data_IF_013152102949
#
_entry.id   IF_013152102949
#
_cell.length_a   1.000
_cell.length_b   1.000
_cell.length_c   1.000
_cell.angle_alpha   90.00
_cell.angle_beta   90.00
_cell.angle_gamma   90.00
#
_symmetry.space_group_name_H-M   'P 1'
#
loop_
_entity.id
_entity.type
_entity.pdbx_description
1 polymer ?
#
# COMPACT_ATOMS: atom_id res chain seq x y z
N UNK A 1 6.00 -15.76 -5.74
CA UNK A 1 7.19 -15.47 -6.20
C UNK A 1 8.21 -16.10 -5.26
N UNK A 2 9.40 -16.03 -5.71
CA UNK A 2 11.06 -16.89 -5.25
C UNK A 2 10.93 -15.75 -4.65
N UNK A 3 11.75 -16.02 -3.41
CA UNK A 3 12.75 -14.86 -2.47
C UNK A 3 14.11 -15.42 -2.88
N UNK A 4 14.77 -14.04 -3.36
CA UNK A 4 16.11 -14.11 -3.66
C UNK A 4 16.82 -14.17 -2.37
N UNK A 5 17.59 -14.94 -1.98
CA UNK A 5 18.97 -15.12 -1.20
C UNK A 5 20.20 -14.74 -1.82
N UNK A 6 21.20 -14.10 -0.96
CA UNK A 6 22.38 -14.27 -1.37
C UNK A 6 23.49 -15.15 -0.76
N UNK A 7 24.51 -15.44 -1.51
CA UNK A 7 25.33 -16.06 -0.68
C UNK A 7 26.34 -15.02 0.62
N UNK A 8 26.82 -15.65 1.76
CA UNK A 8 27.17 -15.06 2.70
C UNK A 8 28.48 -14.70 2.70
N UNK A 9 28.83 -13.73 1.59
CA UNK A 9 30.25 -13.19 1.97
C UNK A 9 30.65 -12.20 2.71
N UNK A 10 29.51 -11.56 2.77
CA UNK A 10 29.93 -9.91 4.09
C UNK A 10 28.66 -9.89 4.67
N UNK A 11 29.16 -9.00 5.82
CA UNK A 11 27.58 -8.44 6.63
C UNK A 11 26.54 -8.33 5.86
N UNK A 12 26.75 -7.59 4.75
CA UNK A 12 24.76 -6.79 3.73
C UNK A 12 24.78 -8.40 3.14
N UNK A 13 25.29 -9.20 2.78
CA UNK A 13 24.58 -10.09 1.66
C UNK A 13 24.90 -11.10 2.64
N UNK A 14 25.07 -11.27 3.77
CA UNK A 14 24.36 -12.58 4.62
C UNK A 14 22.50 -12.66 5.24
N UNK A 15 22.77 -10.74 5.38
CA UNK A 15 21.19 -10.91 6.13
C UNK A 15 20.22 -10.49 4.79
N UNK A 16 20.22 -10.54 3.57
CA UNK A 16 19.75 -9.81 2.53
C UNK A 16 19.02 -11.18 2.18
N UNK A 17 17.63 -10.30 2.02
CA UNK A 17 16.56 -11.41 1.25
C UNK A 17 15.68 -10.49 0.23
N UNK A 18 15.81 -10.28 -0.42
CA UNK A 18 14.91 -9.79 -1.57
C UNK A 18 13.28 -10.19 -2.36
N UNK A 19 12.58 -9.95 -2.91
CA UNK A 19 11.62 -10.65 -4.14
C UNK A 19 12.41 -10.47 -5.06
N UNK A 20 11.91 -11.84 -5.83
CA UNK A 20 12.54 -12.03 -7.43
C UNK A 20 11.89 -11.11 -8.29
N UNK A 21 12.16 -10.58 -9.17
CA UNK A 21 11.72 -9.67 -10.24
C UNK A 21 11.75 -10.02 -11.70
N UNK A 22 11.96 -11.56 -12.05
CA UNK A 22 12.29 -12.30 -13.18
C UNK A 22 10.90 -12.38 -13.88
N UNK A 23 10.18 -12.28 -13.97
CA UNK A 23 8.60 -12.54 -14.31
C UNK A 23 8.46 -11.00 -14.68
N UNK A 24 8.56 -9.75 -14.40
CA UNK A 24 8.21 -8.73 -14.81
C UNK A 24 8.82 -7.80 -15.72
N UNK A 25 8.14 -6.80 -16.44
CA UNK A 25 8.79 -6.28 -17.83
C UNK A 25 9.96 -5.65 -17.21
N UNK A 26 11.38 -5.57 -17.97
CA UNK A 26 12.11 -5.19 -17.80
C UNK A 26 12.70 -3.51 -18.49
N UNK A 27 11.65 -3.11 -19.65
CA UNK A 27 11.59 -1.83 -20.40
C UNK A 27 11.36 -1.09 -19.35
N UNK A 28 11.55 -0.05 -20.69
CA UNK A 28 11.03 1.48 -19.74
C UNK A 28 8.89 1.25 -19.42
N UNK A 29 8.36 2.29 -18.30
CA UNK A 29 6.84 2.13 -18.19
C UNK A 29 6.71 2.95 -19.33
N UNK A 30 5.39 2.59 -19.99
CA UNK A 30 4.58 3.64 -20.52
C UNK A 30 4.75 5.37 -20.36
N UNK A 31 5.44 5.98 -21.20
CA UNK A 31 6.02 7.59 -21.51
C UNK A 31 4.80 8.78 -21.38
N UNK A 32 3.32 8.30 -21.69
CA UNK A 32 2.06 9.11 -21.37
C UNK A 32 1.59 9.19 -20.46
N UNK A 33 1.91 7.73 -19.43
CA UNK A 33 1.29 7.90 -18.03
C UNK A 33 2.16 7.97 -16.77
N UNK A 34 3.42 8.54 -17.35
CA UNK A 34 4.92 9.08 -16.13
C UNK A 34 4.85 10.23 -15.77
N UNK A 35 5.13 10.48 -14.67
CA UNK A 35 5.52 12.36 -14.60
C UNK A 35 6.85 11.91 -13.40
N UNK A 36 7.21 12.73 -13.57
CA UNK A 36 8.33 13.42 -12.51
C UNK A 36 7.86 13.59 -11.30
N UNK A 37 8.64 13.25 -10.42
CA UNK A 37 8.04 12.75 -8.65
C UNK A 37 9.17 13.89 -7.39
N UNK A 38 8.90 14.65 -7.73
CA UNK A 38 10.04 15.23 -6.43
C UNK A 38 9.62 14.74 -4.65
N UNK A 39 10.99 14.51 -4.38
CA UNK A 39 10.83 13.95 -3.18
C UNK A 39 10.52 15.23 -1.79
N UNK A 40 9.91 15.60 -0.81
CA UNK A 40 9.50 16.61 0.16
C UNK A 40 10.58 16.34 0.94
N UNK A 41 10.98 15.16 1.34
CA UNK A 41 12.25 14.71 2.41
C UNK A 41 11.60 15.34 3.62
N UNK A 42 10.28 15.34 3.90
CA UNK A 42 9.28 15.25 5.64
C UNK A 42 8.98 16.61 5.89
N UNK A 43 9.69 17.46 5.06
CA UNK A 43 9.33 18.83 5.00
C UNK A 43 7.90 19.75 4.32
N UNK A 44 7.16 20.90 5.10
CA UNK A 44 6.05 20.85 4.84
C UNK A 44 6.80 22.67 3.39
N UNK A 45 5.65 23.95 3.30
CA UNK A 45 6.37 24.38 2.23
C UNK A 45 6.70 26.01 2.81
N UNK A 46 6.88 25.69 4.03
CA UNK A 46 7.77 26.78 5.03
C UNK A 46 9.38 25.88 5.24
N UNK A 47 9.55 24.84 4.63
CA UNK A 47 10.64 24.08 4.95
C UNK A 47 11.10 23.38 6.30
N UNK A 48 10.48 23.86 7.49
CA UNK A 48 10.06 23.45 8.94
C UNK A 48 9.64 21.37 8.70
N UNK A 49 10.08 20.63 9.40
CA UNK A 49 10.36 19.44 9.61
C UNK A 49 8.82 18.95 9.94
N UNK A 50 7.81 17.88 9.21
CA UNK A 50 6.92 17.70 9.07
C UNK A 50 7.00 16.16 9.68
N UNK A 51 7.74 15.94 9.08
CA UNK A 51 8.19 14.61 9.53
C UNK A 51 9.45 14.06 9.66
N UNK A 52 9.79 13.59 10.73
CA UNK A 52 11.01 13.12 11.24
C UNK A 52 11.29 11.78 10.68
N UNK A 53 12.74 11.61 10.43
CA UNK A 53 13.51 10.46 9.61
C UNK A 53 13.19 10.67 8.40
N UNK A 54 12.96 11.62 7.60
CA UNK A 54 12.53 10.81 6.20
C UNK A 54 13.70 11.84 5.20
N UNK A 55 13.98 11.43 4.15
CA UNK A 55 15.13 11.72 3.07
C UNK A 55 14.47 11.44 1.39
N UNK A 56 15.02 12.16 0.81
CA UNK A 56 14.56 12.19 -0.84
C UNK A 56 14.82 10.68 -1.73
N UNK A 57 15.82 9.54 -0.70
CA UNK A 57 16.27 8.55 -1.42
C UNK A 57 16.33 8.83 -2.72
N UNK A 58 16.20 7.21 -3.57
CA UNK A 58 16.84 7.04 -4.48
C UNK A 58 15.12 8.35 -5.90
N UNK A 59 15.86 8.35 -6.63
CA UNK A 59 15.01 9.63 -8.10
C UNK A 59 14.00 8.57 -8.22
N UNK A 60 12.78 9.03 -8.55
CA UNK A 60 11.77 7.95 -8.84
C UNK A 60 10.98 8.62 -9.59
N UNK A 61 10.43 7.56 -10.81
CA UNK A 61 8.92 8.98 -11.68
C UNK A 61 7.58 8.30 -10.90
N UNK A 62 6.72 9.19 -10.90
CA UNK A 62 5.44 8.50 -10.39
C UNK A 62 4.48 7.82 -12.05
N UNK A 63 3.83 6.56 -11.57
CA UNK A 63 2.96 6.09 -12.54
C UNK A 63 1.47 6.53 -12.14
N UNK A 64 0.93 7.24 -13.20
CA UNK A 64 -0.62 7.42 -13.18
C UNK A 64 -1.27 6.42 -12.69
N UNK A 65 -1.73 5.70 -11.63
CA UNK A 65 -2.38 4.03 -11.59
C UNK A 65 -4.00 5.16 -11.32
N UNK A 66 -4.88 3.99 -12.19
CA UNK A 66 -6.42 4.65 -12.39
C UNK A 66 -7.21 3.59 -11.21
N UNK A 67 -7.28 4.36 -10.26
CA UNK A 67 -8.09 3.95 -9.07
C UNK A 67 -9.56 4.21 -9.38
N UNK A 68 -9.81 4.55 -10.14
CA UNK A 68 -11.14 4.90 -9.97
C UNK A 68 -12.10 3.90 -11.28
N UNK A 69 -11.23 3.13 -12.35
CA UNK A 69 -12.07 2.30 -13.22
C UNK A 69 -13.04 2.58 -14.21
N UNK A 70 -12.74 3.84 -14.16
CA UNK A 70 -14.38 4.49 -14.85
C UNK A 70 -14.95 3.95 -16.41
N UNK A 71 -13.81 3.25 -16.85
CA UNK A 71 -14.37 2.50 -18.49
C UNK A 71 -15.25 1.60 -18.11
N UNK A 72 -16.30 1.60 -17.82
CA UNK A 72 -17.40 0.75 -17.82
C UNK A 72 -17.47 0.01 -19.22
N UNK A 73 -17.58 -1.49 -19.59
CA UNK A 73 -18.69 -2.31 -20.04
C UNK A 73 -17.35 -3.03 -21.50
N UNK A 74 -16.13 -1.93 -20.89
CA UNK A 74 -15.41 -2.25 -21.82
C UNK A 74 -14.00 -3.14 -21.82
N UNK A 75 -14.02 -3.94 -22.52
CA UNK A 75 -12.70 -5.26 -22.73
C UNK A 75 -11.54 -4.26 -22.46
N UNK A 76 -10.47 -4.66 -21.49
CA UNK A 76 -9.57 -4.43 -21.75
C UNK A 76 -7.91 -5.96 -21.33
N UNK A 77 -7.09 -5.77 -22.14
CA UNK A 77 -6.28 -6.46 -22.06
C UNK A 77 -4.89 -6.41 -21.66
N UNK A 78 -4.61 -7.51 -20.48
CA UNK A 78 -2.89 -7.01 -19.91
C UNK A 78 -2.15 -7.25 -20.58
N UNK A 79 -1.11 -6.05 -21.09
CA UNK A 79 -0.21 -6.13 -22.15
C UNK A 79 0.97 -6.64 -21.15
N UNK A 80 1.11 -6.05 -20.10
CA UNK A 80 2.54 -6.33 -19.32
C UNK A 80 2.20 -6.32 -17.61
N UNK A 81 3.32 -6.55 -17.15
CA UNK A 81 3.41 -6.38 -15.34
C UNK A 81 4.54 -5.63 -15.21
N UNK A 82 4.09 -4.63 -14.52
CA UNK A 82 5.28 -3.74 -14.03
C UNK A 82 5.94 -3.67 -12.70
N UNK A 83 7.18 -3.48 -12.39
CA UNK A 83 7.42 -2.71 -11.08
C UNK A 83 7.03 -1.50 -10.95
N UNK A 84 6.79 -1.02 -9.81
CA UNK A 84 6.42 0.30 -9.43
C UNK A 84 7.19 0.78 -8.14
N UNK A 85 8.11 1.30 -8.08
CA UNK A 85 9.04 1.97 -7.20
C UNK A 85 8.47 2.81 -6.18
N UNK A 86 6.76 3.06 -6.62
CA UNK A 86 6.30 4.00 -5.86
C UNK A 86 5.35 3.22 -4.90
N UNK A 87 5.04 2.24 -5.06
CA UNK A 87 4.49 0.91 -4.12
C UNK A 87 4.79 -0.27 -4.53
N UNK A 88 4.43 -1.01 -2.91
CA UNK A 88 5.09 -2.56 -2.49
C UNK A 88 3.83 -3.79 -3.67
N UNK A 89 2.73 -3.51 -4.18
CA UNK A 89 2.24 -4.31 -5.15
C UNK A 89 2.84 -3.98 -6.39
N UNK A 90 2.88 -4.70 -7.80
CA UNK A 90 3.14 -4.43 -8.97
C UNK A 90 1.72 -3.89 -9.29
N UNK A 91 1.93 -3.24 -10.86
CA UNK A 91 1.23 -2.53 -11.73
C UNK A 91 0.75 -3.67 -13.24
N UNK A 92 -0.26 -3.55 -13.56
CA UNK A 92 -0.56 -3.75 -14.52
C UNK A 92 -0.89 -2.97 -15.78
N UNK A 93 -0.54 -2.40 -17.13
CA UNK A 93 -0.44 -1.69 -18.46
C UNK A 93 -1.80 -2.67 -18.94
N UNK A 94 -2.94 -1.80 -18.83
CA UNK A 94 -3.62 -2.55 -19.95
C UNK A 94 -4.32 -1.86 -21.36
N UNK A 95 -4.32 -2.56 -22.10
CA UNK A 95 -4.77 -2.21 -23.41
C UNK A 95 -6.26 -2.19 -23.51
N UNK A 96 -7.33 -0.57 -23.64
CA UNK A 96 -8.63 -1.04 -23.84
C UNK A 96 -9.07 -1.35 -25.67
N UNK A 97 -10.26 -1.72 -25.79
CA UNK A 97 -10.57 -1.78 -27.33
C UNK A 97 -10.78 -0.62 -28.13
N UNK A 98 -10.56 0.31 -27.48
CA UNK A 98 -10.18 1.99 -27.79
C UNK A 98 -9.07 2.97 -28.26
N UNK A 99 -7.90 1.59 -28.42
CA UNK A 99 -6.48 1.39 -28.14
C UNK A 99 -5.97 2.78 -27.00
N UNK A 100 -6.61 2.96 -25.85
CA UNK A 100 -6.27 4.01 -25.11
C UNK A 100 -5.18 2.74 -23.84
N UNK A 101 -4.75 3.43 -22.83
CA UNK A 101 -3.33 2.48 -22.13
C UNK A 101 -3.85 3.49 -20.54
N UNK A 102 -3.85 2.22 -19.84
CA UNK A 102 -4.15 2.89 -18.02
C UNK A 102 -3.48 1.81 -17.50
N UNK A 103 -2.72 2.19 -16.16
CA UNK A 103 -2.19 1.36 -15.21
C UNK A 103 -3.16 0.78 -14.14
N UNK A 104 -3.45 -0.06 -13.83
CA UNK A 104 -4.30 -1.02 -12.73
C UNK A 104 -3.31 -1.75 -11.82
N UNK A 105 -3.76 -1.78 -10.69
CA UNK A 105 -2.92 -2.40 -9.73
C UNK A 105 -3.13 -4.31 -10.76
N UNK A 106 -2.09 -4.55 -9.86
CA UNK A 106 -1.96 -6.27 -10.36
C UNK A 106 -2.48 -6.83 -9.51
N UNK A 107 -3.42 -7.76 -9.39
CA UNK A 107 -3.65 -8.83 -8.65
C UNK A 107 -2.71 -10.23 -8.87
N UNK A 108 -2.70 -10.98 -8.02
CA UNK A 108 -1.83 -12.05 -8.00
C UNK A 108 -2.61 -13.32 -9.06
N UNK A 109 -1.53 -13.72 -9.55
CA UNK A 109 -2.19 -14.86 -10.85
C UNK A 109 -2.29 -14.34 -11.80
N UNK A 110 -2.39 -12.97 -11.90
CA UNK A 110 -2.82 -12.69 -13.45
C UNK A 110 -1.62 -12.74 -14.63
N UNK A 111 -2.23 -12.87 -15.22
CA UNK A 111 -1.29 -13.46 -16.67
C UNK A 111 -0.89 -11.92 -18.04
N UNK A 112 -0.26 -11.80 -18.52
CA UNK A 112 0.07 -11.31 -19.97
C UNK A 112 -0.96 -11.88 -20.80
N UNK A 113 -1.81 -11.01 -21.48
CA UNK A 113 -2.93 -11.33 -22.46
C UNK A 113 -4.36 -12.13 -21.43
N UNK A 114 -4.71 -11.91 -20.24
CA UNK A 114 -5.77 -11.44 -19.56
C UNK A 114 -6.59 -10.60 -19.75
N UNK A 115 -7.99 -11.04 -20.23
CA UNK A 115 -8.71 -9.86 -20.34
C UNK A 115 -9.63 -9.62 -19.07
N UNK A 116 -9.71 -7.90 -18.91
CA UNK A 116 -10.45 -7.96 -17.90
C UNK A 116 -11.53 -7.11 -17.86
N UNK A 117 -12.93 -6.96 -17.23
CA UNK A 117 -14.06 -6.06 -17.52
C UNK A 117 -14.05 -5.20 -16.24
N UNK A 118 -14.24 -3.76 -16.45
CA UNK A 118 -15.29 -3.11 -15.30
C UNK A 118 -17.07 -3.03 -15.67
N UNK A 119 -17.05 -3.11 -14.21
CA UNK A 119 -19.18 -3.23 -14.93
C UNK A 119 -19.81 -3.75 -14.11
N UNK A 120 -21.25 -3.65 -13.92
CA UNK A 120 -22.52 -4.25 -12.89
C UNK A 120 -22.55 -5.94 -13.74
N UNK A 121 -22.83 -6.98 -12.75
CA UNK A 121 -22.68 -7.82 -13.02
C UNK A 121 -22.34 -9.04 -14.14
N UNK A 122 -20.89 -8.65 -13.97
CA UNK A 122 -19.84 -8.92 -14.82
C UNK A 122 -19.27 -10.58 -14.21
N UNK A 123 -18.69 -11.60 -14.65
CA UNK A 123 -18.00 -12.42 -14.46
C UNK A 123 -17.14 -12.33 -13.11
N UNK A 124 -16.99 -13.45 -12.66
CA UNK A 124 -16.32 -13.09 -10.95
C UNK A 124 -14.83 -13.75 -11.72
N UNK A 125 -14.14 -12.47 -12.53
CA UNK A 125 -13.01 -13.71 -12.52
C UNK A 125 -12.09 -12.45 -11.55
N UNK A 126 -10.78 -13.01 -12.04
CA UNK A 126 -9.66 -12.03 -10.66
C UNK A 126 -8.88 -10.47 -11.73
N UNK A 127 -9.06 -9.56 -11.40
CA UNK A 127 -9.18 -8.64 -11.88
C UNK A 127 -10.69 -7.66 -12.49
N UNK A 128 -11.52 -7.55 -12.61
CA UNK A 128 -12.12 -7.69 -12.90
C UNK A 128 -13.03 -6.68 -11.81
N UNK A 129 -13.56 -5.92 -11.98
CA UNK A 129 -14.24 -4.79 -11.38
C UNK A 129 -15.67 -4.55 -11.44
N UNK A 130 -16.00 -4.73 -10.21
CA UNK A 130 -17.44 -4.59 -10.33
C UNK A 130 -17.89 -3.99 -8.46
N UNK A 131 -19.24 -3.27 -8.90
CA UNK A 131 -20.01 -2.90 -7.46
C UNK A 131 -19.96 -3.96 -5.94
N UNK A 132 -20.06 -3.44 -5.08
CA UNK A 132 -20.09 -4.73 -3.78
C UNK A 132 -21.37 -5.59 -3.60
N UNK A 133 -22.30 -5.13 -4.21
CA UNK A 133 -23.49 -5.87 -4.25
C UNK A 133 -23.39 -6.92 -5.47
N UNK A 134 -22.46 -6.94 -6.64
CA UNK A 134 -22.95 -7.57 -7.32
C UNK A 134 -21.58 -8.97 -7.24
N UNK A 135 -21.05 -9.12 -5.75
CA UNK A 135 -19.91 -9.71 -5.76
C UNK A 135 -20.01 -10.88 -4.12
N UNK A 136 -20.18 -12.10 -4.75
CA UNK A 136 -20.63 -13.17 -3.64
C UNK A 136 -19.78 -12.74 -2.09
N UNK A 137 -20.74 -13.23 -1.33
CA UNK A 137 -19.74 -13.07 0.17
C UNK A 137 -18.26 -14.31 0.22
N UNK A 138 -17.41 -14.18 0.70
CA UNK A 138 -16.38 -14.66 0.89
C UNK A 138 -15.08 -14.67 -0.02
N UNK A 139 -15.40 -14.10 -1.13
CA UNK A 139 -14.39 -13.95 -2.18
C UNK A 139 -13.70 -12.38 -1.66
N UNK A 140 -12.66 -13.01 -2.01
CA UNK A 140 -11.15 -11.63 -1.36
C UNK A 140 -11.16 -10.77 -2.58
N UNK A 141 -11.34 -9.61 -2.43
CA UNK A 141 -11.04 -8.16 -2.53
C UNK A 141 -10.08 -7.57 -3.03
N UNK A 142 -9.81 -6.87 -3.59
CA UNK A 142 -8.80 -5.35 -3.54
C UNK A 142 -9.34 -3.96 -4.12
N UNK A 143 -8.71 -2.74 -3.83
CA UNK A 143 -8.79 -1.59 -4.29
C UNK A 143 -10.83 -1.12 -4.59
N UNK A 144 -10.92 -1.39 -2.56
CA UNK A 144 -11.52 -0.96 -2.64
C UNK A 144 -12.10 0.37 -2.70
N UNK A 145 -13.84 0.81 -3.04
CA UNK A 145 -14.04 2.01 -2.54
C UNK A 145 -14.53 2.29 -1.15
N UNK A 146 -14.27 3.53 -0.82
CA UNK A 146 -15.14 4.13 0.81
C UNK A 146 -16.63 4.96 0.34
N UNK A 147 -16.59 5.19 -0.50
CA UNK A 147 -17.64 5.66 -1.09
C UNK A 147 -17.40 5.98 -2.83
N UNK A 148 -19.10 5.56 -3.34
CA UNK A 148 -19.02 5.14 -5.05
C UNK A 148 -18.39 6.34 -5.66
N UNK A 149 -17.65 6.25 -6.54
CA UNK A 149 -17.08 7.09 -7.29
C UNK A 149 -15.88 7.90 -6.36
N UNK A 150 -15.42 7.54 -5.53
CA UNK A 150 -14.63 8.50 -4.70
C UNK A 150 -12.39 7.67 -4.80
N UNK A 151 -13.16 6.58 -5.61
CA UNK A 151 -11.87 5.86 -6.14
C UNK A 151 -11.41 4.57 -4.91
N UNK A 152 -10.96 3.73 -5.56
CA UNK A 152 -10.13 2.76 -4.40
C UNK A 152 -9.07 3.26 -3.33
N UNK A 153 -9.48 2.71 -2.35
CA UNK A 153 -8.46 3.18 -1.34
C UNK A 153 -8.55 2.00 -0.05
N UNK A 154 -8.78 1.09 -0.08
CA UNK A 154 -9.09 -0.24 0.85
C UNK A 154 -8.12 -0.96 0.43
N UNK A 155 -7.05 -1.95 0.70
CA UNK A 155 -6.30 -3.35 0.12
C UNK A 155 -6.00 -2.58 -1.12
N UNK A 156 -4.55 -1.85 -0.93
CA UNK A 156 -3.73 -1.61 -2.23
C UNK A 156 -2.13 -1.67 -1.95
N UNK A 157 -2.27 -2.12 -0.72
CA UNK A 157 -0.55 -2.95 -0.59
C UNK A 157 -0.50 -4.15 -0.94
N UNK A 158 0.65 -4.63 -0.66
CA UNK A 158 1.47 -5.89 -1.65
C UNK A 158 0.81 -7.16 -0.90
N UNK A 159 0.16 -8.39 -1.28
CA UNK A 159 -0.36 -9.51 -0.99
C UNK A 159 -1.66 -8.88 0.28
N UNK A 160 -2.22 -7.59 0.11
CA UNK A 160 -3.55 -7.58 0.66
C UNK A 160 -4.75 -7.55 0.27
N UNK A 161 -5.67 -8.54 1.20
CA UNK A 161 -7.15 -8.62 0.65
C UNK A 161 -8.02 -8.15 1.18
N UNK A 162 -9.25 -7.82 1.35
CA UNK A 162 -10.41 -7.77 2.34
C UNK A 162 -11.29 -8.56 1.52
N UNK A 163 -12.49 -9.02 2.89
CA UNK A 163 -13.56 -10.30 2.23
C UNK A 163 -15.04 -9.52 2.78
N UNK A 164 -15.60 -9.87 1.62
CA UNK A 164 -17.38 -9.07 2.04
C UNK A 164 -17.90 -10.43 3.10
N UNK A 165 -18.11 -10.01 4.49
CA UNK A 165 -18.59 -10.91 5.14
C UNK A 165 -20.20 -11.11 5.48
N UNK A 166 -20.94 -9.80 4.66
CA UNK A 166 -22.21 -10.12 4.37
C UNK A 166 -23.02 -8.90 3.63
N UNK A 167 -24.16 -8.37 3.27
CA UNK A 167 -24.72 -7.91 3.53
C UNK A 167 -25.81 -7.07 4.14
N UNK A 168 -25.93 -5.76 4.67
CA UNK A 168 -26.80 -4.89 5.32
C UNK A 168 -27.32 -3.78 5.07
N UNK A 169 -29.04 -4.53 4.54
CA UNK A 169 -29.50 -3.47 3.67
C UNK A 169 -29.09 -2.74 2.40
N UNK A 170 -28.34 -1.53 2.27
CA UNK A 170 -27.29 -0.62 1.35
C UNK A 170 -26.39 -0.51 1.69
N UNK A 171 -25.75 -1.24 2.70
CA UNK A 171 -24.19 -1.18 2.98
C UNK A 171 -23.76 -2.95 2.91
N UNK A 172 -22.31 -3.17 2.66
CA UNK A 172 -21.51 -4.21 2.46
C UNK A 172 -20.83 -4.49 3.86
N UNK A 173 -21.02 -5.18 4.37
CA UNK A 173 -20.19 -5.61 5.60
C UNK A 173 -18.77 -5.61 5.07
N UNK A 174 -17.50 -5.43 5.34
CA UNK A 174 -15.65 -6.11 5.01
C UNK A 174 -15.46 -6.09 5.98
N UNK A 175 -14.53 -7.12 6.13
CA UNK A 175 -13.83 -7.57 7.02
C UNK A 175 -12.56 -7.21 6.32
N UNK A 176 -11.99 -6.57 7.31
CA UNK A 176 -10.11 -5.82 6.57
C UNK A 176 -9.23 -6.64 7.27
N UNK A 177 -8.11 -6.31 6.49
CA UNK A 177 -7.00 -7.15 6.70
C UNK A 177 -6.54 -6.95 8.66
N UNK A 178 -7.12 -6.04 9.27
CA UNK A 178 -6.63 -5.59 10.43
C UNK A 178 -8.08 -6.28 11.41
N UNK A 179 -8.90 -6.93 11.33
CA UNK A 179 -10.30 -8.04 11.79
C UNK A 179 -11.06 -6.81 11.82
N UNK A 180 -11.28 -5.65 12.09
CA UNK A 180 -12.22 -4.77 11.81
C UNK A 180 -13.02 -5.09 10.45
N UNK A 181 -14.23 -5.35 10.78
CA UNK A 181 -15.27 -4.89 9.97
C UNK A 181 -15.97 -3.71 9.85
N UNK A 182 -16.33 -3.32 8.50
CA UNK A 182 -17.01 -2.00 8.44
C UNK A 182 -17.90 -2.32 7.42
N UNK A 183 -18.65 -1.23 7.48
CA UNK A 183 -20.14 -1.35 6.61
C UNK A 183 -19.88 -0.20 5.61
N UNK A 184 -19.82 -0.66 4.56
CA UNK A 184 -19.53 0.58 3.14
C UNK A 184 -20.50 0.06 2.07
N UNK A 185 -20.89 1.58 0.98
CA UNK A 185 -22.23 1.64 0.51
C UNK A 185 -21.88 0.21 -0.59
N UNK A 186 -22.75 -0.23 -0.73
CA UNK A 186 -22.51 -1.77 -1.61
C UNK A 186 -22.62 -1.34 -3.14
N UNK A 187 -22.72 -0.06 -3.69
CA UNK A 187 -22.48 0.76 -4.93
C UNK A 187 -20.90 1.02 -4.67
N UNK A 188 -20.43 0.69 -4.31
CA UNK A 188 -18.92 0.77 -4.11
C UNK A 188 -18.30 0.19 -4.57
N UNK A 189 -16.99 0.75 -5.47
CA UNK A 189 -16.72 -0.78 -6.55
C UNK A 189 -15.43 -1.47 -6.09
N UNK A 190 -15.16 -2.64 -6.15
CA UNK A 190 -14.18 -3.50 -5.77
C UNK A 190 -13.45 -4.19 -7.24
N UNK A 191 -12.30 -4.67 -6.56
CA UNK A 191 -11.47 -5.05 -8.06
C UNK A 191 -11.25 -6.84 -6.80
N UNK A 192 -11.74 -7.85 -8.28
CA UNK A 192 -11.90 -9.17 -7.46
C UNK A 192 -10.60 -9.63 -7.28
N UNK A 193 -9.55 -10.29 -6.32
CA UNK A 193 -8.39 -10.87 -5.68
C UNK A 193 -7.55 -10.49 -4.90
N UNK A 194 -6.65 -10.94 -4.99
CA UNK A 194 -5.27 -10.43 -3.85
C UNK A 194 -4.61 -9.89 -4.48
N UNK A 195 -3.83 -9.11 -4.02
CA UNK A 195 -2.57 -8.36 -4.71
C UNK A 195 -1.25 -8.60 -4.57
N UNK A 196 -0.78 -8.49 -5.76
CA UNK A 196 0.54 -9.22 -6.22
C UNK A 196 1.30 -9.24 -4.88
N UNK A 197 2.72 -9.16 -4.90
CA UNK A 197 3.61 -9.63 -3.88
C UNK A 197 3.67 -9.48 -2.88
N UNK A 198 3.46 -11.17 -1.81
CA UNK A 198 2.79 -11.12 -1.12
C UNK A 198 3.87 -10.98 0.09
N UNK A 199 5.17 -11.69 -0.55
CA UNK A 199 6.49 -11.90 0.03
C UNK A 199 7.01 -10.55 0.20
N UNK A 200 6.68 -9.74 -0.29
CA UNK A 200 7.48 -7.98 0.31
C UNK A 200 7.15 -8.03 1.85
N UNK A 201 6.34 -8.16 2.56
CA UNK A 201 6.49 -9.03 3.92
C UNK A 201 7.76 -9.56 4.41
N UNK A 202 8.47 -10.47 3.90
CA UNK A 202 9.72 -11.59 4.14
C UNK A 202 10.99 -10.62 3.69
N UNK A 203 10.86 -9.12 3.11
CA UNK A 203 12.50 -8.65 2.52
C UNK A 203 13.22 -8.31 4.16
N UNK A 204 14.12 -8.62 4.12
CA UNK A 204 15.27 -8.32 4.55
C UNK A 204 16.06 -7.05 3.51
N UNK A 205 16.28 -6.14 4.59
CA UNK A 205 17.70 -5.34 3.91
C UNK A 205 18.49 -5.28 3.92
N UNK A 206 19.24 -5.95 4.45
CA UNK A 206 20.69 -6.58 4.75
C UNK A 206 21.35 -5.26 5.48
N UNK A 207 21.25 -4.15 5.04
CA UNK A 207 22.32 -3.09 5.30
C UNK A 207 21.28 -1.35 5.26
N UNK A 208 22.28 -0.65 5.90
CA UNK A 208 21.88 0.55 6.56
C UNK A 208 21.36 1.38 4.77
N UNK A 209 22.61 1.80 4.28
CA UNK A 209 22.75 2.50 2.69
C UNK A 209 21.19 1.61 2.35
N UNK A 210 20.64 0.46 2.02
CA UNK A 210 19.62 0.22 1.28
C UNK A 210 18.19 0.88 2.02
N UNK A 211 18.56 1.52 3.24
CA UNK A 211 16.86 2.16 3.90
C UNK A 211 17.66 3.54 3.63
N UNK A 212 18.66 4.19 3.47
CA UNK A 212 18.34 5.67 2.83
C UNK A 212 18.03 5.57 1.30
N UNK A 213 18.64 5.20 0.69
CA UNK A 213 17.81 4.48 -0.45
C UNK A 213 16.66 4.47 -0.89
N UNK A 214 15.72 4.03 0.42
CA UNK A 214 14.41 3.64 0.37
C UNK A 214 13.48 5.10 1.12
N UNK A 215 14.90 6.44 1.14
CA UNK A 215 14.15 7.85 1.96
C UNK A 215 14.33 7.26 3.30
N UNK A 216 14.70 6.94 4.05
CA UNK A 216 14.50 6.04 5.57
C UNK A 216 15.88 7.27 6.20
N UNK A 217 15.62 8.12 7.11
CA UNK A 217 17.04 8.41 7.86
C UNK A 217 17.08 7.69 9.44
N UNK A 218 17.90 7.78 9.56
CA UNK A 218 18.63 6.71 10.74
C UNK A 218 17.69 7.47 12.12
N UNK A 219 17.36 6.61 13.37
CA UNK A 219 16.26 7.54 14.00
C UNK A 219 17.08 7.51 15.47
N UNK A 220 17.31 8.46 16.02
CA UNK A 220 17.87 8.74 17.23
C UNK A 220 16.53 8.45 18.38
N UNK A 221 16.75 7.66 19.50
CA UNK A 221 16.21 6.89 20.28
C UNK A 221 15.72 8.35 21.13
N UNK A 222 14.77 8.19 22.22
CA UNK A 222 14.07 9.72 23.01
C UNK A 222 15.63 9.40 24.03
N UNK A 223 15.70 8.18 24.11
CA UNK A 223 16.88 8.11 25.69
C UNK A 223 17.77 8.84 26.01
N UNK A 224 18.44 9.15 24.13
CA UNK A 224 19.57 9.66 23.64
C UNK A 224 19.93 11.19 23.76
N UNK A 225 18.17 11.48 23.88
CA UNK A 225 18.15 13.42 23.70
C UNK A 225 18.35 13.61 25.18
N UNK A 226 18.76 14.82 24.93
CA UNK A 226 18.45 15.74 26.18
C UNK A 226 16.74 15.92 26.42
N UNK A 227 17.41 16.53 27.92
CA UNK A 227 15.79 16.57 28.55
C UNK A 227 14.75 17.13 27.85
N UNK A 228 15.11 18.60 27.19
CA UNK A 228 14.53 19.47 26.27
C UNK A 228 13.73 18.73 25.18
N UNK A 229 14.21 17.94 24.67
CA UNK A 229 13.66 17.16 23.52
C UNK A 229 13.33 16.09 23.53
N UNK A 230 13.58 15.48 24.71
CA UNK A 230 12.67 14.50 24.61
C UNK A 230 12.37 13.86 26.52
N UNK A 231 11.13 13.64 26.53
CA UNK A 231 10.57 13.18 28.09
C UNK A 231 11.44 12.01 28.56
N UNK A 232 12.08 11.59 27.71
CA UNK A 232 13.17 10.10 28.39
C UNK A 232 14.55 10.85 27.86
N UNK A 233 14.71 11.90 27.81
CA UNK A 233 16.26 12.47 28.01
C UNK A 233 16.63 12.51 28.90
N UNK A 234 18.34 12.72 29.25
CA UNK A 234 18.96 13.15 29.90
C UNK A 234 19.34 12.17 31.26
N UNK A 235 19.92 12.89 32.63
CA UNK A 235 20.58 11.86 32.82
C UNK A 235 22.22 11.32 32.95
N UNK A 236 22.70 10.62 33.43
CA UNK A 236 24.40 10.28 33.03
C UNK A 236 24.45 8.97 32.81
N UNK A 237 25.33 8.70 31.30
CA UNK A 237 25.90 7.36 30.57
C UNK A 237 24.76 7.03 30.07
N UNK A 238 24.34 5.53 30.19
CA UNK A 238 23.03 4.71 29.76
C UNK A 238 22.00 4.43 30.85
N UNK A 239 21.20 6.16 31.32
CA UNK A 239 20.09 5.64 31.94
C UNK A 239 19.19 5.01 31.27
N UNK A 240 18.37 4.46 32.36
CA UNK A 240 16.71 4.02 32.17
C UNK A 240 15.96 5.16 32.06
N UNK A 241 14.41 5.07 31.17
CA UNK A 241 13.81 6.40 30.87
C UNK A 241 12.96 7.04 32.17
N UNK A 242 13.53 6.43 32.87
CA UNK A 242 12.65 6.49 34.30
C UNK A 242 11.12 6.81 34.39
N UNK A 243 10.45 6.81 33.54
CA UNK A 243 9.33 6.90 33.74
C UNK A 243 8.58 5.72 32.37
N UNK A 244 7.20 6.06 32.42
CA UNK A 244 6.35 5.28 31.33
C UNK A 244 7.08 5.67 29.55
N UNK A 245 6.72 4.75 28.81
CA UNK A 245 7.10 4.90 27.50
C UNK A 245 6.00 6.02 27.01
N UNK A 246 6.50 7.23 26.65
CA UNK A 246 5.87 8.15 26.05
C UNK A 246 6.44 8.66 24.41
N UNK A 247 5.84 9.66 23.96
CA UNK A 247 6.04 9.89 22.32
C UNK A 247 6.90 11.45 22.95
N UNK A 248 7.70 11.86 22.47
CA UNK A 248 8.51 13.06 22.00
C UNK A 248 7.61 14.11 22.62
N UNK A 249 6.04 14.52 22.41
CA UNK A 249 4.70 15.11 23.05
C UNK A 249 4.12 14.55 23.83
N UNK A 250 4.99 13.80 25.13
CA UNK A 250 4.58 13.51 26.27
C UNK A 250 3.22 12.42 26.60
N UNK A 251 2.42 12.00 25.16
CA UNK A 251 1.47 11.09 25.53
C UNK A 251 1.73 9.77 25.25
N UNK A 252 1.12 8.67 26.22
CA UNK A 252 1.28 7.27 26.31
C UNK A 252 1.67 6.55 25.38
N UNK A 253 2.70 5.89 24.98
CA UNK A 253 3.07 5.32 23.68
C UNK A 253 2.52 3.72 23.97
N UNK A 254 2.25 3.26 24.78
CA UNK A 254 1.13 1.53 25.01
C UNK A 254 -0.70 2.29 25.63
N UNK A 255 -0.87 1.32 25.00
CA UNK A 255 -2.59 1.16 25.73
C UNK A 255 -3.11 2.58 25.30
N UNK A 256 -2.81 3.84 25.09
CA UNK A 256 -3.87 4.67 24.32
C UNK A 256 -4.20 4.70 23.13
N UNK A 257 -5.77 4.60 23.44
CA UNK A 257 -6.52 4.81 21.81
C UNK A 257 -6.79 6.35 21.22
N UNK A 258 -5.86 6.40 19.77
CA UNK A 258 -5.40 7.38 19.57
C UNK A 258 -6.25 8.15 18.07
N UNK A 259 -7.61 7.28 18.00
CA UNK A 259 -8.38 7.15 17.02
C UNK A 259 -9.17 8.44 18.03
N UNK A 260 -9.78 9.58 17.30
CA UNK A 260 -10.40 10.54 17.47
C UNK A 260 -11.84 11.15 16.60
N UNK A 261 -11.80 9.98 15.71
CA UNK A 261 -12.72 10.31 14.24
C UNK A 261 -14.26 9.67 14.97
N UNK A 262 -15.16 10.45 15.86
CA UNK A 262 -16.56 10.16 15.82
C UNK A 262 -17.10 9.83 14.89
N UNK A 263 -16.97 10.26 13.60
CA UNK A 263 -17.49 10.86 12.40
C UNK A 263 -18.05 9.66 11.87
N UNK A 264 -17.08 8.66 12.01
CA UNK A 264 -17.04 7.23 11.06
C UNK A 264 -17.28 5.88 11.97
N UNK A 265 -17.51 6.19 13.28
CA UNK A 265 -17.24 4.94 13.96
C UNK A 265 -19.16 4.09 14.06
N UNK A 266 -19.94 4.94 13.13
CA UNK A 266 -21.25 4.22 12.93
C UNK A 266 -21.14 3.56 11.67
N UNK A 267 -19.67 3.71 11.30
CA UNK A 267 -19.39 2.33 10.05
C UNK A 267 -18.80 1.45 9.93
N UNK A 268 -18.85 0.91 11.70
CA UNK A 268 -17.45 0.30 12.50
C UNK A 268 -18.01 -0.54 13.06
N UNK A 269 -18.36 -2.26 12.65
CA UNK A 269 -19.44 -2.80 13.45
C UNK A 269 -18.99 -3.55 14.48
N UNK A 270 -17.15 -3.77 14.58
CA UNK A 270 -16.60 -4.66 15.21
C UNK A 270 -14.67 -4.01 15.15
#
# INVERSE_FOLDING_TARGET
MALKTFKPYTKSTRGTILVDRNGLWKGKPFKSLVSPKNAMKGRNNNGHITSINRAGGHKKMYRHVDFYRKKFDMTAVVERIEYDPNRSCYIMLVKFDDNSHSYYLAPQKIKVGDKIINGSKKEIKIGNCMPLQDIPVGIDIHNVEIQPGGGGKIARSAGTSVTISGLDGNYSLIKLASGEVRKIDSRSLATIGVLSNPDQKNIKIGKAGRSRWLGRRPHTRGVVKNPVDHPHGGGEGKTAGGRHPVSPTGQSAKGLKTRDNKRTDKFIVR
#
